data_IF_813737789596
#
_entry.id   IF_813737789596
#
_cell.length_a   1.000
_cell.length_b   1.000
_cell.length_c   1.000
_cell.angle_alpha   90.00
_cell.angle_beta   90.00
_cell.angle_gamma   90.00
#
_symmetry.space_group_name_H-M   'P 1'
#
loop_
_entity.id
_entity.type
_entity.pdbx_description
1 polymer ?
#
# COMPACT_ATOMS: atom_id res chain seq x y z
N UNK A 1 -0.68 23.62 -11.86
CA UNK A 1 0.41 22.92 -12.65
C UNK A 1 -0.80 21.87 -13.08
N UNK A 2 -0.41 21.69 -14.50
CA UNK A 2 -0.93 20.64 -15.47
C UNK A 2 -1.38 19.30 -14.57
N UNK A 3 -0.16 19.03 -13.74
CA UNK A 3 -0.53 17.77 -12.61
C UNK A 3 -1.70 17.47 -12.02
N UNK A 4 -2.04 18.87 -11.58
CA UNK A 4 -3.27 18.75 -10.34
C UNK A 4 -4.21 18.20 -10.78
N UNK A 5 -4.78 18.72 -12.32
CA UNK A 5 -6.06 18.45 -12.70
C UNK A 5 -5.83 16.98 -13.35
N UNK A 6 -5.06 16.64 -13.81
CA UNK A 6 -5.07 15.17 -14.06
C UNK A 6 -5.37 14.39 -12.90
N UNK A 7 -4.92 14.64 -11.78
CA UNK A 7 -5.17 13.78 -10.50
C UNK A 7 -6.60 14.22 -10.21
N UNK A 8 -7.66 15.39 -10.00
CA UNK A 8 -8.40 15.17 -9.78
C UNK A 8 -9.53 14.19 -10.65
N UNK A 9 -9.27 14.47 -12.04
CA UNK A 9 -9.82 13.42 -13.13
C UNK A 9 -9.79 11.72 -12.72
N UNK A 10 -8.83 11.51 -12.93
CA UNK A 10 -7.98 10.09 -12.02
C UNK A 10 -8.89 9.72 -10.77
N UNK A 11 -9.17 11.30 -9.69
CA UNK A 11 -9.80 10.27 -8.69
C UNK A 11 -11.22 10.30 -8.83
N UNK A 12 -11.59 11.38 -9.76
CA UNK A 12 -13.03 11.42 -9.93
C UNK A 12 -13.53 10.01 -10.99
N UNK A 13 -12.47 9.65 -11.76
CA UNK A 13 -13.28 8.27 -12.84
C UNK A 13 -13.30 7.20 -11.93
N UNK A 14 -11.99 7.00 -10.39
CA UNK A 14 -12.12 5.87 -9.71
C UNK A 14 -13.64 5.61 -9.14
N UNK A 15 -13.47 7.09 -8.35
CA UNK A 15 -14.91 7.46 -7.37
C UNK A 15 -16.30 6.88 -8.31
N UNK A 16 -16.42 7.48 -9.55
CA UNK A 16 -17.14 6.97 -10.39
C UNK A 16 -16.87 4.89 -10.81
N UNK A 17 -15.51 4.59 -11.07
CA UNK A 17 -15.20 3.30 -11.38
C UNK A 17 -16.26 2.32 -9.86
N UNK A 18 -15.74 2.71 -8.53
CA UNK A 18 -16.34 2.45 -7.20
C UNK A 18 -17.77 2.27 -6.74
N UNK A 19 -18.39 3.06 -7.93
CA UNK A 19 -19.96 3.06 -8.21
C UNK A 19 -20.70 2.01 -8.80
N UNK A 20 -19.60 1.50 -9.84
CA UNK A 20 -19.96 0.40 -10.75
C UNK A 20 -19.84 -1.04 -10.29
N UNK A 21 -20.15 -1.67 -9.39
CA UNK A 21 -19.93 -3.07 -9.00
C UNK A 21 -17.84 -3.55 -9.00
N UNK A 22 -17.50 -2.55 -8.02
CA UNK A 22 -16.27 -2.91 -8.23
C UNK A 22 -15.53 -3.47 -6.88
N UNK A 23 -15.99 -4.70 -6.91
CA UNK A 23 -15.54 -5.79 -5.89
C UNK A 23 -13.74 -6.71 -6.66
N UNK A 24 -13.45 -5.56 -7.25
CA UNK A 24 -11.96 -6.32 -7.90
C UNK A 24 -10.53 -6.13 -7.37
N UNK A 25 -10.43 -6.36 -6.40
CA UNK A 25 -9.09 -6.32 -5.97
C UNK A 25 -7.95 -5.63 -6.93
N UNK A 26 -7.89 -6.29 -7.94
CA UNK A 26 -6.88 -6.29 -9.38
C UNK A 26 -6.90 -4.27 -9.35
N UNK A 27 -8.24 -3.83 -9.22
CA UNK A 27 -8.25 -2.16 -10.20
C UNK A 27 -7.86 -1.70 -8.72
N UNK A 28 -8.26 -1.84 -7.07
CA UNK A 28 -7.77 -0.65 -6.01
C UNK A 28 -6.06 -0.73 -6.46
N UNK A 29 -5.30 -2.02 -6.46
CA UNK A 29 -3.83 -2.51 -6.65
C UNK A 29 -3.46 -1.74 -7.24
N UNK A 30 -3.97 -1.93 -8.96
CA UNK A 30 -3.59 -0.53 -9.98
C UNK A 30 -3.52 0.77 -9.45
N UNK A 31 -4.28 1.21 -8.66
CA UNK A 31 -4.35 2.24 -8.40
C UNK A 31 -3.45 2.77 -7.23
N UNK A 32 -3.06 1.87 -6.20
CA UNK A 32 -2.09 2.33 -5.51
C UNK A 32 -0.72 2.09 -5.79
N UNK A 33 -0.43 1.55 -6.15
CA UNK A 33 1.05 1.03 -6.99
C UNK A 33 1.19 1.98 -8.36
N UNK A 34 -0.01 2.69 -8.85
CA UNK A 34 0.18 4.16 -9.59
C UNK A 34 1.13 5.05 -8.28
N UNK A 35 0.04 5.31 -7.40
CA UNK A 35 0.27 6.60 -6.34
C UNK A 35 2.07 5.61 -5.43
N UNK A 36 2.25 4.77 -5.62
CA UNK A 36 3.64 4.53 -5.29
C UNK A 36 4.67 4.51 -6.10
N UNK A 37 4.25 4.70 -7.82
CA UNK A 37 5.24 4.71 -8.95
C UNK A 37 5.62 6.49 -8.85
N UNK A 38 4.71 7.53 -8.05
CA UNK A 38 4.83 9.00 -8.29
C UNK A 38 5.15 9.28 -6.72
N UNK A 39 5.62 8.79 -6.25
CA UNK A 39 6.33 8.39 -4.77
C UNK A 39 5.27 9.48 -3.67
N UNK A 40 3.75 9.42 -4.19
CA UNK A 40 3.07 9.39 -3.44
C UNK A 40 2.30 8.31 -2.52
N UNK A 41 3.23 8.50 -1.75
CA UNK A 41 2.92 7.01 -0.48
C UNK A 41 1.92 7.26 0.24
N UNK A 42 2.14 8.58 0.82
CA UNK A 42 0.68 9.03 1.70
C UNK A 42 -0.77 8.69 1.15
N UNK A 43 -0.85 9.20 -0.40
CA UNK A 43 -2.14 8.61 -1.00
C UNK A 43 -2.08 7.39 -1.11
N UNK A 44 -1.19 6.30 -1.74
CA UNK A 44 -1.05 5.39 -1.41
C UNK A 44 -1.77 4.41 0.11
N UNK A 45 -1.04 5.35 1.04
CA UNK A 45 -1.82 4.63 2.34
C UNK A 45 -3.40 4.69 2.08
N UNK A 46 -3.39 5.80 2.17
CA UNK A 46 -5.34 6.14 1.73
C UNK A 46 -5.87 5.45 1.27
N UNK A 47 -5.49 5.11 -0.12
CA UNK A 47 -6.01 4.26 -1.28
C UNK A 47 -6.21 2.79 -0.74
N UNK A 48 -5.28 2.29 0.14
CA UNK A 48 -4.60 1.29 0.80
C UNK A 48 -5.91 0.89 1.88
N UNK A 49 -5.89 1.61 2.59
CA UNK A 49 -6.77 1.97 4.07
C UNK A 49 -8.23 1.80 3.70
N UNK A 50 -8.54 2.34 2.37
CA UNK A 50 -9.75 2.44 1.95
C UNK A 50 -10.20 0.66 1.37
N UNK A 51 -9.34 0.35 0.39
CA UNK A 51 -9.29 -1.05 0.41
C UNK A 51 -9.48 -1.87 1.44
N UNK A 52 -8.53 -2.10 2.22
CA UNK A 52 -8.58 -2.90 3.36
C UNK A 52 -10.00 -2.83 4.41
N UNK A 53 -10.62 -2.01 4.33
CA UNK A 53 -11.93 -1.53 5.49
C UNK A 53 -13.03 -2.17 4.62
N UNK A 54 -13.02 -2.99 3.32
CA UNK A 54 -13.71 -3.52 2.90
C UNK A 54 -13.37 -4.60 2.38
N UNK A 55 -11.68 -4.87 2.08
CA UNK A 55 -11.68 -6.16 1.59
C UNK A 55 -10.34 -6.71 2.45
N UNK A 56 -10.36 -6.94 3.96
CA UNK A 56 -9.63 -6.94 4.82
C UNK A 56 -8.57 -8.16 4.83
N UNK A 57 -8.61 -9.45 4.19
CA UNK A 57 -8.63 -10.17 3.67
C UNK A 57 -7.36 -10.16 2.28
N UNK A 58 -7.10 -8.96 1.92
CA UNK A 58 -6.26 -8.99 0.69
C UNK A 58 -5.16 -8.65 1.10
N UNK A 59 -4.05 -9.64 1.42
CA UNK A 59 -2.74 -9.88 1.56
C UNK A 59 -1.96 -9.08 1.11
N UNK A 60 -2.35 -8.92 -0.37
CA UNK A 60 -1.26 -8.13 -1.19
C UNK A 60 -1.41 -6.69 -1.10
N UNK A 61 -2.88 -6.09 -0.87
CA UNK A 61 -2.66 -4.41 -0.73
C UNK A 61 -2.29 -4.51 1.00
N UNK A 62 -2.40 -5.04 1.48
CA UNK A 62 -1.63 -4.83 3.22
C UNK A 62 -0.12 -5.52 3.57
N UNK A 63 0.56 -6.12 2.52
CA UNK A 63 1.82 -5.86 2.17
C UNK A 63 2.24 -4.44 1.71
N UNK A 64 1.48 -4.11 0.77
CA UNK A 64 2.17 -2.54 -0.32
C UNK A 64 1.48 -1.49 0.17
N UNK A 65 0.39 -1.30 1.34
CA UNK A 65 0.33 -0.49 2.49
C UNK A 65 1.47 -0.84 3.52
N UNK A 66 1.79 -1.55 3.94
CA UNK A 66 3.46 -1.48 4.72
C UNK A 66 4.14 -0.99 3.43
N UNK A 67 4.80 -1.43 2.56
CA UNK A 67 5.93 -1.03 1.75
C UNK A 67 5.35 0.77 1.74
N UNK A 68 4.52 1.27 1.71
CA UNK A 68 4.60 2.79 1.50
C UNK A 68 3.96 3.03 2.83
N UNK A 69 4.28 2.61 4.19
CA UNK A 69 4.17 3.19 5.13
C UNK A 69 6.10 3.26 5.20
N UNK A 70 6.67 2.03 5.02
CA UNK A 70 8.17 1.82 4.79
C UNK A 70 8.94 3.39 3.82
N UNK A 71 8.44 3.35 2.71
CA UNK A 71 8.49 4.82 1.76
C UNK A 71 8.15 6.16 2.37
N UNK A 72 7.67 6.23 3.43
CA UNK A 72 7.32 7.58 4.42
C UNK A 72 8.15 7.40 5.91
N UNK A 73 9.00 6.20 6.08
CA UNK A 73 9.85 6.03 7.20
C UNK A 73 9.20 6.10 8.02
N UNK A 74 8.03 5.66 8.33
CA UNK A 74 7.41 4.97 8.87
C UNK A 74 7.43 3.61 9.18
N UNK A 75 8.80 2.89 9.81
CA UNK A 75 8.89 1.47 10.00
C UNK A 75 7.94 0.86 10.90
N UNK A 76 7.54 1.54 12.16
CA UNK A 76 6.96 1.02 12.74
C UNK A 76 5.58 -0.08 12.13
N UNK A 77 4.73 0.78 11.85
CA UNK A 77 3.27 0.61 11.00
C UNK A 77 3.54 -0.26 9.49
N UNK A 78 4.96 -0.14 8.81
CA UNK A 78 5.18 -1.30 7.82
C UNK A 78 5.55 -2.43 8.79
N UNK A 79 6.10 -2.53 9.68
CA UNK A 79 6.84 -3.97 10.40
C UNK A 79 5.52 -4.50 10.53
N UNK A 80 4.12 -3.98 11.31
CA UNK A 80 2.85 -3.93 11.86
C UNK A 80 2.13 -4.51 10.39
N UNK A 81 1.70 -4.16 9.45
CA UNK A 81 1.50 -5.02 7.97
C UNK A 81 2.13 -6.05 7.78
N UNK A 82 3.80 -6.42 7.60
CA UNK A 82 3.97 -7.28 7.44
C UNK A 82 3.70 -8.34 8.12
N UNK A 83 3.80 -8.07 9.29
CA UNK A 83 3.45 -9.19 10.30
C UNK A 83 2.48 -10.12 10.38
N UNK A 84 1.33 -8.58 9.64
CA UNK A 84 0.10 -9.39 9.80
C UNK A 84 -0.63 -10.06 8.70
N UNK A 85 0.44 -10.06 7.24
CA UNK A 85 0.14 -10.69 6.58
C UNK A 85 1.10 -12.02 6.08
N UNK A 86 1.95 -12.14 7.67
CA UNK A 86 2.87 -13.91 7.48
C UNK A 86 2.24 -14.32 9.02
N UNK A 87 1.50 -13.99 9.88
CA UNK A 87 0.70 -14.40 10.54
C UNK A 87 -0.19 -15.28 9.99
N UNK A 88 -1.53 -14.57 8.82
CA UNK A 88 -1.95 -15.21 7.89
C UNK A 88 -1.56 -16.38 7.01
N UNK A 89 -0.69 -15.92 6.13
CA UNK A 89 -0.05 -16.38 5.48
C UNK A 89 1.25 -16.55 5.33
N UNK A 90 2.44 -17.17 6.22
CA UNK A 90 3.49 -17.60 6.55
C UNK A 90 4.52 -17.71 5.37
N UNK A 91 4.08 -17.99 4.36
CA UNK A 91 4.68 -18.55 2.90
C UNK A 91 4.82 -17.41 1.95
N UNK A 92 4.32 -16.17 1.67
CA UNK A 92 3.82 -15.05 0.91
C UNK A 92 4.97 -14.61 1.27
N UNK A 93 5.56 -14.88 -0.42
CA UNK A 93 6.86 -14.44 -0.50
C UNK A 93 7.55 -13.50 -0.93
N UNK A 94 6.49 -12.77 -1.25
CA UNK A 94 6.54 -10.84 -1.23
C UNK A 94 6.54 -10.29 -0.31
N UNK A 95 5.85 -10.98 0.85
CA UNK A 95 6.33 -9.85 2.09
C UNK A 95 6.96 -10.36 2.94
N UNK A 96 7.49 -12.05 2.87
CA UNK A 96 8.55 -11.87 3.26
C UNK A 96 10.10 -11.22 2.81
N UNK A 97 9.92 -10.82 1.48
CA UNK A 97 11.07 -10.23 0.72
C UNK A 97 11.04 -8.58 1.49
N UNK A 98 9.59 -8.29 1.32
CA UNK A 98 9.90 -6.92 2.02
C UNK A 98 9.81 -6.37 3.47
N UNK A 99 9.52 -7.18 4.29
CA UNK A 99 9.70 -7.46 5.71
C UNK A 99 11.32 -7.58 6.14
N UNK A 100 12.08 -7.85 5.14
CA UNK A 100 13.72 -8.16 5.07
C UNK A 100 14.17 -6.76 4.53
N UNK A 101 13.68 -5.85 3.74
CA UNK A 101 13.95 -4.85 3.58
C UNK A 101 13.43 -3.25 4.74
N UNK A 102 12.35 -3.89 5.44
CA UNK A 102 12.15 -3.00 6.79
C UNK A 102 13.22 -3.41 8.06
N UNK A 103 13.45 -4.30 7.92
CA UNK A 103 14.29 -4.99 9.01
C UNK A 103 15.58 -4.46 8.77
N UNK A 104 16.37 -4.74 7.36
CA UNK A 104 17.51 -3.93 7.21
C UNK A 104 17.17 -2.27 7.65
N UNK A 105 16.16 -1.89 6.89
CA UNK A 105 17.25 0.06 7.46
C UNK A 105 16.28 0.17 8.63
N UNK A 106 15.61 -0.48 9.37
CA UNK A 106 15.28 -0.50 10.77
C UNK A 106 16.74 -0.97 12.00
N UNK A 107 17.66 -1.90 11.54
CA UNK A 107 18.94 -1.59 11.47
C UNK A 107 19.51 -0.48 11.13
N UNK A 108 19.80 0.01 10.50
CA UNK A 108 20.58 1.20 9.80
C UNK A 108 20.16 2.10 10.71
N UNK A 109 18.62 2.77 10.98
CA UNK A 109 18.71 4.03 11.83
C UNK A 109 18.97 3.71 13.31
N UNK A 110 18.94 2.50 13.83
CA UNK A 110 19.20 1.98 15.32
C UNK A 110 21.07 2.86 15.19
N UNK A 111 21.87 2.64 14.45
CA UNK A 111 23.28 2.07 14.25
C UNK A 111 23.80 4.05 13.99
N UNK A 112 22.71 4.78 13.69
CA UNK A 112 22.90 6.27 13.46
C UNK A 112 22.58 7.45 14.29
#
# INVERSE_FOLDING_TARGET
>A
SAEGEGYASVQEGFVAATKLDNMQPDIWNNLALLHMAVDKFEGACQVFDAMLANFSHYSDALSNLGLSYMFRDDLPEATRCMQTVLFRDPTHVETLNNYGVVLMRQQMHAEA
#
